data_IF_502706802032
#
_entry.id   IF_502706802032
#
_cell.length_a   1.000
_cell.length_b   1.000
_cell.length_c   1.000
_cell.angle_alpha   90.00
_cell.angle_beta   90.00
_cell.angle_gamma   90.00
#
_symmetry.space_group_name_H-M   'P 1'
#
loop_
_entity.id
_entity.type
_entity.pdbx_description
1 polymer ?
#
# COMPACT_ATOMS: atom_id res chain seq x y z
N UNK A 1 -14.60 4.84 -4.35
CA UNK A 1 -13.05 4.25 -4.39
C UNK A 1 -12.73 3.88 -2.93
N UNK A 2 -12.17 2.66 -3.08
CA UNK A 2 -11.26 2.08 -1.78
C UNK A 2 -9.74 2.52 -2.21
N UNK A 3 -9.16 2.56 -0.95
CA UNK A 3 -8.02 2.47 -0.88
C UNK A 3 -7.64 1.00 -0.33
N UNK A 4 -6.22 1.17 -1.33
CA UNK A 4 -5.56 -0.82 -0.53
C UNK A 4 -4.08 -0.24 -0.15
N UNK A 5 -3.60 -0.86 0.88
CA UNK A 5 -2.55 -1.12 1.43
C UNK A 5 -1.47 -1.85 0.52
N UNK A 6 -0.32 -1.75 -0.05
CA UNK A 6 0.47 -2.44 -0.95
C UNK A 6 1.78 -2.31 -0.35
N UNK A 7 2.31 -3.58 0.23
CA UNK A 7 3.73 -3.93 1.10
C UNK A 7 4.20 -4.57 -0.18
N UNK A 8 5.74 -4.25 -0.56
CA UNK A 8 6.62 -4.49 -0.92
C UNK A 8 7.95 -5.22 0.11
N UNK A 9 7.52 -6.74 0.39
CA UNK A 9 8.89 -7.41 0.79
C UNK A 9 10.20 -7.36 0.25
N UNK A 10 11.35 -6.90 0.20
CA UNK A 10 12.38 -7.20 -0.13
C UNK A 10 13.06 -8.38 0.72
N UNK A 11 12.83 -8.55 2.47
CA UNK A 11 13.40 -9.47 3.32
C UNK A 11 12.19 -9.22 3.98
N UNK A 12 12.87 -9.97 5.42
CA UNK A 12 11.90 -9.72 6.79
C UNK A 12 12.16 -8.34 7.12
N UNK A 13 13.11 -7.46 7.28
CA UNK A 13 13.24 -5.73 7.29
C UNK A 13 12.84 -5.14 6.74
N UNK A 14 13.34 -5.67 5.56
CA UNK A 14 12.95 -4.52 4.40
C UNK A 14 11.64 -4.36 3.68
N UNK A 15 11.39 -3.47 3.98
CA UNK A 15 9.89 -3.19 2.98
C UNK A 15 9.39 -1.70 2.62
N UNK A 16 8.23 -1.21 1.62
CA UNK A 16 8.11 -0.49 0.85
C UNK A 16 6.68 -0.62 1.05
N UNK A 17 5.90 0.61 1.58
CA UNK A 17 3.84 0.76 1.03
C UNK A 17 3.78 1.77 0.28
N UNK A 18 3.03 1.39 -0.23
CA UNK A 18 2.22 2.06 -1.30
C UNK A 18 0.52 2.10 -1.47
N UNK A 19 0.14 3.26 -1.44
CA UNK A 19 -1.29 2.76 -1.20
C UNK A 19 -1.78 3.59 -2.40
N UNK A 20 -2.79 2.98 -2.82
CA UNK A 20 -3.70 2.54 -4.30
C UNK A 20 -5.07 2.60 -4.00
N UNK A 21 -5.20 3.25 -4.78
CA UNK A 21 -6.80 3.74 -5.37
C UNK A 21 -7.98 3.03 -6.10
N UNK A 22 -8.53 1.95 -5.63
CA UNK A 22 -9.18 1.29 -7.16
C UNK A 22 -10.72 0.37 -6.64
N UNK A 23 -11.18 0.25 -7.24
CA UNK A 23 -12.52 -0.23 -7.21
C UNK A 23 -13.23 -1.70 -6.29
N UNK A 24 -11.73 -2.56 -6.06
CA UNK A 24 -12.07 -4.24 -5.59
C UNK A 24 -10.82 -4.55 -5.77
N UNK A 25 -10.47 -5.35 -4.61
CA UNK A 25 -9.25 -6.24 -4.51
C UNK A 25 -8.90 -6.54 -5.99
N UNK A 26 -10.01 -7.42 -6.58
CA UNK A 26 -9.34 -7.59 -8.08
C UNK A 26 -8.44 -6.84 -8.76
N UNK A 27 -9.11 -5.84 -8.88
CA UNK A 27 -8.01 -4.85 -9.28
C UNK A 27 -7.34 -4.30 -9.15
N UNK A 28 -7.44 -4.13 -7.77
CA UNK A 28 -5.48 -3.72 -7.30
C UNK A 28 -4.91 -4.97 -7.58
N UNK A 29 -5.06 -6.35 -7.47
CA UNK A 29 -4.20 -7.37 -7.75
C UNK A 29 -3.77 -7.34 -9.53
N UNK A 30 -5.29 -7.00 -10.34
CA UNK A 30 -4.73 -6.66 -11.55
C UNK A 30 -3.56 -5.96 -11.79
N UNK A 31 -4.17 -4.56 -11.01
CA UNK A 31 -2.73 -3.46 -11.30
C UNK A 31 -1.23 -3.84 -10.74
N UNK A 32 -1.61 -4.54 -9.53
CA UNK A 32 0.04 -4.98 -9.12
C UNK A 32 0.57 -6.31 -10.15
N UNK A 33 -0.18 -6.79 -10.44
CA UNK A 33 0.37 -8.19 -12.15
C UNK A 33 0.51 -7.28 -12.87
N UNK A 34 0.00 -6.39 -13.52
CA UNK A 34 0.47 -5.69 -14.69
C UNK A 34 1.88 -4.63 -14.30
N UNK A 35 2.17 -4.29 -13.10
CA UNK A 35 3.53 -3.75 -12.78
C UNK A 35 4.01 -4.86 -12.46
N UNK A 36 4.17 -6.09 -12.42
CA UNK A 36 5.53 -7.12 -12.65
C UNK A 36 6.29 -6.66 -13.62
N UNK A 37 7.44 -7.16 -12.97
CA UNK A 37 9.14 -7.22 -13.80
C UNK A 37 9.33 -6.32 -14.46
N UNK A 38 8.96 -4.90 -13.68
CA UNK A 38 9.62 -3.60 -13.99
C UNK A 38 9.83 -2.66 -12.67
N UNK A 39 9.83 -1.42 -13.44
CA UNK A 39 10.13 -0.42 -12.53
C UNK A 39 8.49 0.16 -11.71
N UNK A 40 8.35 0.47 -11.01
CA UNK A 40 7.53 1.42 -10.48
C UNK A 40 7.90 2.67 -9.84
N UNK A 41 7.60 3.84 -9.76
CA UNK A 41 7.83 5.29 -9.10
C UNK A 41 6.46 5.39 -8.46
N UNK A 42 6.24 6.04 -7.44
CA UNK A 42 5.44 6.70 -6.34
C UNK A 42 6.48 7.18 -5.09
N UNK A 43 5.12 8.44 -5.06
CA UNK A 43 5.74 9.24 -3.68
C UNK A 43 4.23 9.04 -2.66
N UNK A 44 5.16 8.56 -1.21
CA UNK A 44 4.39 8.29 -0.36
C UNK A 44 3.59 9.63 0.17
N UNK A 45 2.70 9.55 1.11
CA UNK A 45 1.78 10.19 2.08
C UNK A 45 2.69 11.77 2.62
N UNK A 46 4.32 11.35 2.95
CA UNK A 46 5.33 11.80 3.87
C UNK A 46 6.15 12.61 2.40
N UNK A 47 5.72 13.10 1.29
CA UNK A 47 6.56 13.40 0.47
C UNK A 47 7.79 12.47 0.06
N UNK A 48 7.49 11.29 0.39
CA UNK A 48 9.24 10.81 -0.12
C UNK A 48 8.72 9.99 -1.60
N UNK A 49 9.79 10.17 -2.28
CA UNK A 49 9.75 9.14 -3.41
C UNK A 49 10.32 7.64 -3.52
N UNK A 50 9.86 7.24 -4.15
CA UNK A 50 10.01 5.44 -3.95
C UNK A 50 9.97 5.14 -5.49
N UNK A 51 11.26 4.10 -5.62
CA UNK A 51 11.68 3.62 -6.67
C UNK A 51 12.00 1.98 -6.57
N UNK A 52 11.39 1.26 -7.46
CA UNK A 52 11.85 -0.43 -7.19
C UNK A 52 11.49 -0.79 -8.26
N UNK A 53 12.45 -2.19 -8.90
CA UNK A 53 11.69 -2.96 -9.82
C UNK A 53 11.28 -4.61 -9.14
N UNK A 54 9.71 -4.40 -9.48
CA UNK A 54 9.33 -5.33 -8.54
C UNK A 54 9.75 -6.74 -8.96
N UNK A 55 10.11 -6.87 -9.96
CA UNK A 55 10.53 -8.90 -10.18
C UNK A 55 11.68 -8.67 -8.98
N UNK A 56 12.16 -7.84 -7.93
CA UNK A 56 13.07 -8.25 -7.13
C UNK A 56 12.45 -8.16 -5.59
N UNK A 57 11.08 -8.00 -5.50
CA UNK A 57 10.15 -8.18 -4.67
C UNK A 57 9.81 -9.64 -4.25
N UNK A 58 10.23 -10.12 -2.62
CA UNK A 58 9.70 -11.12 -2.90
C UNK A 58 8.78 -12.20 -2.26
N UNK A 59 8.03 -11.28 -1.74
CA UNK A 59 6.58 -10.77 -1.30
C UNK A 59 5.65 -9.53 -1.85
N UNK A 60 4.72 -9.74 -1.95
CA UNK A 60 3.63 -8.52 -2.06
C UNK A 60 2.42 -9.05 -1.49
N UNK A 61 1.65 -8.34 -0.22
CA UNK A 61 0.99 -7.85 0.69
C UNK A 61 -0.04 -6.75 -0.33
N UNK A 62 -1.37 -7.03 -0.22
CA UNK A 62 -2.51 -6.62 -0.94
C UNK A 62 -3.41 -6.32 0.07
N UNK A 63 -4.07 -5.22 0.90
CA UNK A 63 -5.58 -5.16 2.07
C UNK A 63 -5.99 -4.00 2.12
N UNK A 64 -6.98 -3.90 1.95
CA UNK A 64 -8.46 -2.70 1.56
C UNK A 64 -7.96 -1.97 3.13
N UNK A 65 -7.54 -0.48 2.89
CA UNK A 65 -7.46 0.13 3.98
C UNK A 65 -7.90 0.87 5.12
N UNK A 66 -8.66 0.48 5.59
CA UNK A 66 -9.48 1.66 6.53
C UNK A 66 -8.85 2.31 7.90
N UNK A 67 -8.64 3.68 6.95
CA UNK A 67 -8.30 5.13 7.94
C UNK A 67 -9.18 5.09 9.26
N UNK A 68 -8.82 4.35 10.26
CA UNK A 68 -9.33 5.03 11.51
C UNK A 68 -9.35 6.07 11.51
N UNK A 69 -10.36 6.78 11.75
CA UNK A 69 -10.06 8.40 12.52
C UNK A 69 -9.95 8.14 13.82
N UNK A 70 -8.70 8.77 13.92
CA UNK A 70 -8.37 8.54 15.59
C UNK A 70 -9.09 9.34 16.44
N UNK A 71 -9.33 11.01 15.29
CA UNK A 71 -10.82 12.13 16.32
C UNK A 71 -12.16 11.35 16.79
N UNK A 72 -12.22 10.24 16.56
CA UNK A 72 -13.35 9.59 16.63
C UNK A 72 -13.17 8.70 17.76
N UNK A 73 -12.50 8.09 18.24
CA UNK A 73 -11.17 7.09 19.08
C UNK A 73 -10.92 8.09 20.54
N UNK A 74 -10.89 9.23 20.39
CA UNK A 74 -10.48 10.39 21.34
C UNK A 74 -11.76 10.49 22.39
N UNK A 75 -13.30 10.70 21.76
CA UNK A 75 -13.97 10.69 22.17
C UNK A 75 -14.48 9.73 22.84
N UNK A 76 -14.65 8.43 22.66
CA UNK A 76 -15.26 7.08 23.22
C UNK A 76 -14.34 7.11 24.18
N UNK A 77 -12.96 7.25 24.75
CA UNK A 77 -12.41 7.54 26.10
C UNK A 77 -12.57 8.31 27.02
N UNK A 78 -13.07 9.01 27.03
CA UNK A 78 -13.45 10.21 27.84
C UNK A 78 -14.71 10.64 27.66
N UNK A 79 -16.04 9.59 27.80
CA UNK A 79 -17.22 9.41 27.99
C UNK A 79 -16.98 8.20 29.31
#
# INVERSE_FOLDING_TARGET
MKEFKVTYFFDEEHYIRRFIHVESQGKAEALIRSERDQYISFTDSRGIYHELHTGKVRVVQISEYFRVDKSKAKKAAME
#
